data_IF_486838386989
#
_entry.id   IF_486838386989
#
_cell.length_a   1.000
_cell.length_b   1.000
_cell.length_c   1.000
_cell.angle_alpha   90.00
_cell.angle_beta   90.00
_cell.angle_gamma   90.00
#
_symmetry.space_group_name_H-M   'P 1'
#
loop_
_entity.id
_entity.type
_entity.pdbx_description
1 polymer ?
#
# COMPACT_ATOMS: atom_id res chain seq x y z
N UNK A 1 11.24 66.49 76.80
CA UNK A 1 11.90 67.98 76.39
C UNK A 1 13.69 68.42 76.54
N UNK A 2 13.83 68.87 75.68
CA UNK A 2 15.12 69.24 74.97
C UNK A 2 15.85 67.97 73.83
N UNK A 3 15.50 68.34 72.84
CA UNK A 3 17.02 68.94 72.20
C UNK A 3 18.50 68.78 72.22
N UNK A 4 19.62 68.02 71.13
CA UNK A 4 20.76 68.77 70.89
C UNK A 4 21.88 67.80 71.13
N UNK A 5 22.78 67.34 70.14
CA UNK A 5 23.53 67.03 69.73
C UNK A 5 24.95 66.15 70.29
N UNK A 6 25.39 65.19 69.99
CA UNK A 6 26.63 65.51 69.24
C UNK A 6 27.05 64.43 67.99
N UNK A 7 27.76 64.87 66.81
CA UNK A 7 28.22 64.45 65.85
C UNK A 7 29.44 63.45 66.22
N UNK A 8 29.94 62.10 65.75
CA UNK A 8 31.13 61.48 65.22
C UNK A 8 30.36 60.51 63.75
N UNK A 9 31.83 60.98 62.90
CA UNK A 9 31.65 60.72 61.53
C UNK A 9 32.83 59.27 62.02
N UNK A 10 32.46 57.88 61.08
CA UNK A 10 33.32 57.10 60.80
C UNK A 10 32.63 56.41 59.21
N UNK A 11 33.95 56.48 58.31
CA UNK A 11 33.63 56.51 57.11
C UNK A 11 33.48 55.13 56.50
N UNK A 12 32.39 54.32 55.87
CA UNK A 12 31.98 53.98 54.94
C UNK A 12 33.02 52.64 54.36
N UNK A 13 33.12 51.50 54.43
CA UNK A 13 33.56 50.74 53.19
C UNK A 13 32.53 49.57 52.81
N UNK A 14 31.86 50.29 51.42
CA UNK A 14 30.71 49.91 51.22
C UNK A 14 31.29 48.03 50.27
N UNK A 15 30.48 46.87 50.79
CA UNK A 15 30.88 46.01 50.61
C UNK A 15 29.78 45.71 49.24
N UNK A 16 30.43 45.26 48.24
CA UNK A 16 29.78 45.11 47.01
C UNK A 16 29.43 43.44 47.15
N UNK A 17 28.02 43.60 47.11
CA UNK A 17 27.47 42.00 46.88
C UNK A 17 27.17 42.06 45.43
N UNK A 18 27.33 41.02 44.44
CA UNK A 18 27.30 40.87 43.41
C UNK A 18 25.92 39.68 43.61
N UNK A 19 24.66 40.14 43.41
CA UNK A 19 22.96 38.76 43.14
C UNK A 19 23.44 39.02 41.88
N UNK A 20 24.26 37.44 41.55
CA UNK A 20 23.94 37.01 40.39
C UNK A 20 22.99 36.63 39.86
N UNK A 21 22.08 36.93 39.48
CA UNK A 21 20.78 36.23 38.28
C UNK A 21 20.94 35.61 37.62
N UNK A 22 21.26 34.06 37.95
CA UNK A 22 21.10 33.24 37.25
C UNK A 22 19.69 33.36 36.18
N UNK A 23 19.91 33.73 34.99
CA UNK A 23 19.34 33.50 33.98
C UNK A 23 18.64 31.86 33.28
N UNK A 24 18.00 31.20 33.55
CA UNK A 24 17.69 30.18 33.20
C UNK A 24 16.76 29.72 32.09
N UNK A 25 17.88 30.40 30.59
CA UNK A 25 17.86 30.09 29.67
C UNK A 25 16.83 28.63 29.91
N UNK A 26 15.95 28.19 29.80
CA UNK A 26 15.16 27.29 29.11
C UNK A 26 15.45 26.88 27.92
N UNK A 27 16.54 26.45 27.39
CA UNK A 27 16.30 25.98 26.05
C UNK A 27 15.66 24.77 25.90
N UNK A 28 14.46 24.99 25.00
CA UNK A 28 13.62 24.54 24.52
C UNK A 28 14.00 23.85 23.26
N UNK A 29 14.16 22.59 24.01
CA UNK A 29 14.55 21.93 22.64
C UNK A 29 13.98 21.83 21.67
N UNK A 30 14.19 22.69 20.53
CA UNK A 30 13.57 22.44 19.25
C UNK A 30 14.53 20.98 18.96
N UNK A 31 13.55 19.60 19.46
CA UNK A 31 14.06 18.73 18.30
C UNK A 31 13.65 18.98 17.25
N UNK A 32 14.67 19.61 16.56
CA UNK A 32 14.94 19.49 14.84
C UNK A 32 14.41 17.79 14.52
N UNK A 33 13.67 17.25 14.38
CA UNK A 33 12.69 16.31 13.50
C UNK A 33 13.69 16.50 12.25
N UNK A 34 14.84 16.07 12.25
CA UNK A 34 15.67 15.90 11.13
C UNK A 34 14.32 15.44 9.83
N UNK A 35 14.13 16.34 9.37
CA UNK A 35 13.48 15.88 7.71
C UNK A 35 13.72 14.95 7.15
N UNK A 36 12.79 13.64 7.56
CA UNK A 36 12.80 11.94 6.58
C UNK A 36 12.58 12.65 5.29
N UNK A 37 13.30 11.93 4.58
CA UNK A 37 12.92 11.87 3.09
C UNK A 37 12.46 10.42 2.44
N UNK A 38 11.70 10.34 2.01
CA UNK A 38 11.03 9.35 1.21
C UNK A 38 11.75 9.31 -0.73
N UNK A 39 13.11 8.76 -0.34
CA UNK A 39 13.59 8.59 -1.72
C UNK A 39 13.00 7.45 -2.84
N UNK A 40 12.90 7.78 -4.23
CA UNK A 40 12.41 6.62 -5.30
C UNK A 40 12.81 6.68 -6.18
N UNK A 41 12.41 5.80 -7.52
CA UNK A 41 13.06 5.80 -8.64
C UNK A 41 11.75 6.13 -9.63
N UNK A 42 11.42 6.26 -10.67
CA UNK A 42 10.34 6.03 -11.78
C UNK A 42 11.35 5.66 -13.44
N UNK A 43 10.53 4.88 -13.31
CA UNK A 43 11.30 3.79 -14.41
C UNK A 43 9.82 3.46 -15.23
N UNK A 44 9.90 2.83 -16.77
CA UNK A 44 9.14 2.35 -17.18
C UNK A 44 9.68 0.62 -17.75
N UNK A 45 8.96 -0.60 -17.41
CA UNK A 45 9.59 -1.86 -17.68
C UNK A 45 10.24 -2.25 -16.18
N UNK A 46 10.32 -3.05 -15.86
CA UNK A 46 10.77 -4.04 -14.56
C UNK A 46 11.58 -5.29 -14.38
N UNK A 47 10.75 -6.42 -15.15
CA UNK A 47 11.36 -7.99 -15.46
C UNK A 47 12.27 -8.21 -15.95
N UNK A 48 12.19 -7.74 -17.12
CA UNK A 48 13.02 -8.23 -18.57
C UNK A 48 14.14 -7.20 -19.03
N UNK A 49 13.62 -5.99 -18.67
CA UNK A 49 14.79 -4.41 -18.27
C UNK A 49 13.72 -3.25 -18.16
N UNK A 50 14.61 -2.18 -17.81
CA UNK A 50 13.53 -1.32 -17.12
C UNK A 50 14.62 0.01 -17.98
N UNK A 51 13.97 0.94 -18.08
CA UNK A 51 14.31 2.21 -18.19
C UNK A 51 13.72 3.64 -17.20
N UNK A 52 14.76 4.18 -16.62
CA UNK A 52 15.10 5.37 -15.89
C UNK A 52 13.71 6.52 -16.50
N UNK A 53 12.89 7.01 -15.98
CA UNK A 53 12.30 8.02 -16.59
C UNK A 53 12.27 9.83 -15.99
N UNK A 54 13.37 10.62 -16.47
CA UNK A 54 14.08 11.84 -15.97
C UNK A 54 12.58 12.78 -16.21
N UNK A 55 12.47 14.25 -15.30
CA UNK A 55 11.85 15.18 -15.68
C UNK A 55 10.42 15.07 -15.35
N UNK A 56 9.96 13.95 -14.36
CA UNK A 56 8.73 13.03 -14.02
C UNK A 56 8.24 14.30 -12.73
N UNK A 57 6.82 14.62 -12.85
CA UNK A 57 6.69 15.12 -11.51
C UNK A 57 5.87 14.16 -10.96
N UNK A 58 6.36 14.14 -9.43
CA UNK A 58 5.56 12.96 -8.49
C UNK A 58 5.67 13.98 -7.54
N UNK A 59 4.53 13.15 -6.79
CA UNK A 59 3.63 14.10 -5.80
C UNK A 59 3.03 12.87 -4.99
N UNK A 60 3.79 12.86 -3.44
CA UNK A 60 3.31 12.74 -2.20
C UNK A 60 2.05 12.85 -1.54
N UNK A 61 0.90 12.17 -1.37
CA UNK A 61 -0.05 11.90 -0.98
C UNK A 61 -0.24 11.40 0.27
N UNK A 62 -1.41 12.08 1.16
CA UNK A 62 -2.02 10.90 2.54
C UNK A 62 -3.47 11.08 1.83
N UNK A 63 -3.94 9.93 1.56
CA UNK A 63 -5.25 9.31 1.69
C UNK A 63 -6.64 10.06 2.37
N UNK A 64 -7.49 10.74 2.21
CA UNK A 64 -8.57 11.28 3.13
C UNK A 64 -9.54 10.21 2.58
N UNK A 65 -11.19 10.90 3.33
CA UNK A 65 -12.29 10.80 3.02
C UNK A 65 -12.90 11.31 2.00
N UNK A 66 -12.22 12.66 1.78
CA UNK A 66 -12.47 12.88 0.40
C UNK A 66 -11.01 13.70 -0.47
N UNK A 67 -10.86 14.65 -0.41
CA UNK A 67 -9.67 14.89 -1.56
C UNK A 67 -8.33 14.68 -0.42
N UNK A 68 -7.06 13.45 -1.24
CA UNK A 68 -6.40 13.51 -0.26
C UNK A 68 -5.26 15.09 -0.28
N UNK A 69 -4.37 14.97 0.52
CA UNK A 69 -3.62 15.62 1.28
C UNK A 69 -2.14 16.06 0.62
N UNK A 70 -1.87 16.52 -0.49
CA UNK A 70 -0.67 16.75 -0.82
C UNK A 70 0.47 17.14 0.33
N UNK A 71 1.65 15.77 0.78
CA UNK A 71 2.49 16.48 1.43
C UNK A 71 3.89 16.72 0.93
N UNK A 72 3.71 16.41 -0.12
CA UNK A 72 5.26 17.13 -0.77
C UNK A 72 5.36 16.80 -2.25
N UNK A 73 5.87 17.37 -3.10
CA UNK A 73 6.28 17.12 -4.70
C UNK A 73 7.82 17.00 -4.85
N UNK A 74 8.48 16.48 -5.79
CA UNK A 74 9.99 16.56 -6.55
C UNK A 74 9.42 16.43 -8.03
N UNK A 75 10.49 16.58 -8.96
CA UNK A 75 10.83 16.05 -10.00
C UNK A 75 11.59 15.21 -10.20
N UNK A 76 11.68 14.04 -10.81
CA UNK A 76 13.00 12.80 -11.03
C UNK A 76 13.72 13.39 -11.82
N UNK A 77 15.11 13.26 -11.63
CA UNK A 77 16.35 13.62 -12.28
C UNK A 77 17.18 12.66 -13.50
N UNK A 78 18.02 13.00 -14.25
CA UNK A 78 18.60 12.07 -15.11
C UNK A 78 18.33 10.78 -15.19
N UNK A 79 18.61 9.99 -14.07
CA UNK A 79 18.46 8.57 -13.64
C UNK A 79 17.10 8.20 -13.22
N UNK A 80 16.32 9.01 -13.24
CA UNK A 80 14.57 8.56 -12.73
C UNK A 80 14.92 8.78 -10.91
N UNK A 81 15.40 9.40 -10.66
CA UNK A 81 15.95 9.88 -9.14
C UNK A 81 14.68 10.56 -8.73
N UNK A 82 14.18 10.49 -7.18
CA UNK A 82 13.55 11.81 -6.76
C UNK A 82 13.85 11.52 -5.11
N UNK A 83 13.36 12.59 -4.59
CA UNK A 83 13.76 12.91 -2.81
C UNK A 83 12.80 13.76 -2.36
N UNK A 84 11.33 13.32 -1.59
CA UNK A 84 10.19 14.13 -1.10
C UNK A 84 10.87 14.19 0.31
N UNK A 85 11.22 15.66 1.07
CA UNK A 85 11.04 15.44 2.64
C UNK A 85 9.74 15.54 2.65
N UNK A 86 9.09 15.08 4.12
CA UNK A 86 8.29 14.60 4.73
C UNK A 86 8.65 15.12 6.62
N UNK A 87 7.89 15.15 7.29
CA UNK A 87 7.47 15.44 8.72
C UNK A 87 6.80 14.44 9.20
N UNK A 88 5.83 13.73 8.96
CA UNK A 88 4.95 12.63 9.41
C UNK A 88 5.38 11.81 8.41
N UNK A 89 5.93 10.53 9.50
CA UNK A 89 5.94 9.13 8.46
C UNK A 89 5.32 8.02 9.20
N UNK A 90 3.70 8.23 9.51
CA UNK A 90 2.89 7.26 9.95
C UNK A 90 1.36 8.29 9.71
N UNK A 91 0.42 7.79 9.24
CA UNK A 91 -0.89 7.96 8.65
C UNK A 91 -1.92 6.95 9.71
N UNK A 92 -3.20 7.20 10.30
CA UNK A 92 -4.51 7.00 10.49
C UNK A 92 -5.29 6.51 9.09
N UNK A 93 -4.86 6.55 7.85
CA UNK A 93 -4.85 6.57 6.83
C UNK A 93 -3.93 5.73 5.93
N UNK A 94 -3.96 5.89 4.91
CA UNK A 94 -2.40 5.54 3.45
C UNK A 94 -1.85 6.83 2.95
N UNK A 95 -0.80 6.53 2.98
CA UNK A 95 -0.02 7.35 2.31
C UNK A 95 0.48 6.75 0.75
N UNK A 96 -0.20 7.36 -0.53
CA UNK A 96 0.14 6.49 -1.90
C UNK A 96 1.63 7.57 -2.59
N UNK A 97 2.36 7.49 -3.54
CA UNK A 97 2.48 8.56 -4.57
C UNK A 97 2.04 8.16 -6.20
N UNK A 98 2.08 9.16 -6.60
CA UNK A 98 1.68 9.03 -7.89
C UNK A 98 2.74 9.76 -8.69
N UNK A 99 3.03 9.28 -10.08
CA UNK A 99 3.68 9.73 -11.47
C UNK A 99 3.07 10.45 -12.55
N UNK A 100 3.14 12.06 -12.74
CA UNK A 100 2.81 11.95 -13.96
C UNK A 100 4.01 11.93 -15.43
N UNK A 101 3.50 10.78 -16.00
CA UNK A 101 4.33 10.55 -17.07
C UNK A 101 4.47 11.19 -18.29
N UNK A 102 2.74 11.94 -18.50
CA UNK A 102 2.51 13.04 -19.10
C UNK A 102 1.53 12.04 -20.36
N UNK A 103 0.91 12.59 -21.18
CA UNK A 103 -0.41 11.44 -22.10
C UNK A 103 -1.38 10.72 -21.58
N UNK A 104 -1.77 11.20 -20.49
CA UNK A 104 -2.51 10.99 -19.53
C UNK A 104 -2.04 9.14 -18.88
N UNK A 105 -1.22 9.33 -18.58
CA UNK A 105 0.17 7.96 -18.07
C UNK A 105 0.05 8.56 -16.99
N UNK A 106 -0.23 8.01 -15.95
CA UNK A 106 0.16 8.34 -14.65
C UNK A 106 0.34 6.73 -13.82
N UNK A 107 1.77 6.87 -13.00
CA UNK A 107 1.98 5.63 -12.53
C UNK A 107 1.73 5.92 -11.23
N UNK A 108 1.27 4.71 -10.26
CA UNK A 108 1.21 4.74 -8.51
C UNK A 108 1.93 4.07 -7.67
N UNK A 109 2.34 4.48 -6.88
CA UNK A 109 2.35 2.93 -5.54
C UNK A 109 2.07 3.39 -4.58
N UNK A 110 1.30 2.53 -3.97
CA UNK A 110 0.53 2.68 -2.45
C UNK A 110 1.89 2.53 -1.28
N UNK A 111 1.76 3.14 0.00
CA UNK A 111 2.62 3.03 0.62
C UNK A 111 2.37 2.50 1.87
N UNK A 112 0.93 2.38 1.92
CA UNK A 112 -0.08 1.86 3.07
C UNK A 112 0.39 3.06 4.40
N UNK A 113 0.13 2.66 5.61
CA UNK A 113 0.12 3.70 6.98
C UNK A 113 1.13 4.29 7.64
N UNK A 114 2.64 3.64 6.66
CA UNK A 114 3.89 4.01 7.15
C UNK A 114 4.44 4.61 6.16
N UNK A 115 5.17 5.51 5.85
CA UNK A 115 6.32 5.84 4.37
C UNK A 115 7.37 4.92 4.67
N UNK A 116 7.41 4.15 3.90
CA UNK A 116 9.12 3.54 3.55
C UNK A 116 10.40 4.49 3.61
N UNK A 117 11.10 3.63 3.10
CA UNK A 117 12.65 4.94 2.99
C UNK A 117 12.49 4.86 1.43
N UNK A 118 12.64 4.05 0.91
CA UNK A 118 12.41 3.80 -0.77
C UNK A 118 11.25 3.32 -1.12
N UNK A 119 11.01 3.51 -2.48
CA UNK A 119 9.75 3.35 -3.21
C UNK A 119 10.24 3.12 -4.98
N UNK A 120 9.61 2.34 -6.16
CA UNK A 120 9.53 2.37 -7.08
C UNK A 120 8.24 2.58 -7.53
N UNK A 121 8.43 3.47 -9.09
CA UNK A 121 6.96 3.87 -9.52
C UNK A 121 6.98 3.39 -10.97
N UNK A 122 6.23 2.17 -11.39
CA UNK A 122 6.29 1.69 -12.67
C UNK A 122 4.85 0.89 -12.93
N UNK A 123 4.63 0.33 -13.77
CA UNK A 123 3.44 -0.07 -14.38
C UNK A 123 3.13 -1.12 -13.45
N UNK A 124 4.11 -2.32 -12.70
CA UNK A 124 3.00 -2.92 -12.16
C UNK A 124 2.56 -2.53 -10.65
N UNK A 125 3.67 -1.40 -10.35
CA UNK A 125 2.98 -0.55 -9.06
C UNK A 125 1.54 0.04 -9.36
N UNK A 126 1.37 0.29 -10.60
CA UNK A 126 0.31 0.96 -10.97
C UNK A 126 -1.04 -0.14 -11.21
N UNK A 127 -0.55 -1.30 -11.69
CA UNK A 127 -1.47 -2.74 -11.62
C UNK A 127 -1.78 -2.92 -10.18
N UNK A 128 -0.84 -2.89 -9.27
CA UNK A 128 -1.22 -3.43 -8.09
C UNK A 128 -2.16 -2.28 -7.31
N UNK A 129 -1.89 -0.89 -7.46
CA UNK A 129 -2.98 -0.04 -7.21
C UNK A 129 -4.36 0.33 -7.63
N UNK A 130 -4.28 0.31 -9.01
CA UNK A 130 -5.44 0.46 -9.58
C UNK A 130 -6.74 -1.10 -9.00
N UNK A 131 -6.01 -2.24 -9.00
CA UNK A 131 -6.77 -3.20 -8.62
C UNK A 131 -7.18 -3.02 -6.91
N UNK A 132 -6.03 -3.29 -6.24
CA UNK A 132 -6.13 -3.19 -4.85
C UNK A 132 -7.16 -1.65 -4.26
N UNK A 133 -6.71 -0.45 -5.25
CA UNK A 133 -7.97 0.35 -4.85
C UNK A 133 -9.02 0.85 -5.45
N UNK A 134 -9.86 -0.04 -6.29
CA UNK A 134 -10.89 0.08 -7.13
C UNK A 134 -11.74 0.36 -6.78
N UNK A 135 -12.18 0.34 -5.37
CA UNK A 135 -13.39 1.04 -4.83
C UNK A 135 -13.21 2.40 -4.41
N UNK A 136 -12.18 2.88 -3.75
CA UNK A 136 -11.22 3.89 -3.82
C UNK A 136 -10.84 4.91 -4.97
N UNK A 137 -10.58 4.33 -5.88
CA UNK A 137 -10.00 5.14 -7.08
C UNK A 137 -11.43 5.20 -8.92
N UNK A 138 -12.31 6.38 -7.88
CA UNK A 138 -13.41 6.17 -8.76
C UNK A 138 -13.43 7.85 -9.75
N UNK A 139 -12.60 8.79 -9.04
CA UNK A 139 -12.38 10.05 -9.24
C UNK A 139 -11.26 10.56 -9.33
N UNK A 140 -10.41 9.85 -10.04
CA UNK A 140 -9.12 10.30 -10.44
C UNK A 140 -8.07 10.45 -9.10
N UNK A 141 -8.79 10.18 -8.16
CA UNK A 141 -7.92 10.10 -6.97
C UNK A 141 -8.49 8.95 -5.95
N UNK A 142 -7.15 8.89 -4.84
CA UNK A 142 -7.40 7.53 -3.98
C UNK A 142 -7.94 8.26 -2.32
N UNK A 143 -10.00 7.88 -2.33
CA UNK A 143 -10.12 8.54 -1.22
C UNK A 143 -10.89 7.18 -0.73
N UNK A 144 -11.43 7.59 0.50
CA UNK A 144 -12.62 7.00 1.01
C UNK A 144 -12.15 7.07 2.98
N UNK A 145 -12.97 6.20 3.38
CA UNK A 145 -12.91 5.53 4.72
C UNK A 145 -11.84 5.03 4.85
N UNK A 146 -10.97 5.53 6.34
CA UNK A 146 -9.25 5.04 6.72
C UNK A 146 -9.54 3.41 6.61
N UNK A 147 -10.34 2.67 7.61
CA UNK A 147 -10.17 1.28 7.68
C UNK A 147 -10.01 0.51 6.44
N UNK A 148 -10.91 1.00 5.10
CA UNK A 148 -10.89 -0.20 4.40
C UNK A 148 -9.72 0.41 2.92
N UNK A 149 -9.17 1.94 3.26
CA UNK A 149 -8.24 2.08 2.40
C UNK A 149 -6.93 1.17 3.06
N UNK A 150 -6.55 0.69 4.42
CA UNK A 150 -5.58 0.12 4.80
C UNK A 150 -5.44 -1.31 4.61
N UNK A 151 -6.73 -1.79 4.92
CA UNK A 151 -7.13 -3.33 4.29
C UNK A 151 -6.85 -3.18 2.97
N UNK A 152 -7.55 -2.60 1.95
CA UNK A 152 -6.71 -2.44 0.49
C UNK A 152 -5.51 -2.31 0.35
N UNK A 153 -4.91 -1.30 0.99
CA UNK A 153 -2.98 -1.27 0.75
C UNK A 153 -2.58 -2.70 1.79
N UNK A 154 -3.13 -3.47 2.66
CA UNK A 154 -2.57 -4.45 2.73
C UNK A 154 -2.79 -5.79 1.79
N UNK A 155 -3.94 -5.31 1.17
CA UNK A 155 -4.17 -6.30 -0.08
C UNK A 155 -3.11 -6.39 -1.58
N UNK A 156 -3.14 -4.59 -1.30
CA UNK A 156 -1.72 -4.34 -2.93
C UNK A 156 -0.10 -4.94 -2.65
N UNK A 157 0.01 -5.22 -1.39
CA UNK A 157 1.10 -5.64 -0.56
C UNK A 157 1.24 -7.42 -1.46
N UNK A 158 0.25 -7.82 -1.38
CA UNK A 158 0.16 -9.67 -2.15
C UNK A 158 0.25 -9.29 -3.77
N UNK A 159 0.58 -8.40 -4.33
CA UNK A 159 0.64 -7.99 -5.87
C UNK A 159 2.01 -7.75 -5.98
N UNK A 160 2.26 -6.72 -5.53
CA UNK A 160 3.66 -6.20 -5.49
C UNK A 160 4.34 -5.27 -4.29
N UNK A 161 5.92 -5.57 -4.25
CA UNK A 161 6.76 -4.64 -3.74
C UNK A 161 7.22 -3.69 -3.82
N UNK A 162 6.11 -2.42 -3.17
CA UNK A 162 6.47 -1.19 -3.70
C UNK A 162 7.82 -0.59 -3.48
N UNK A 163 8.89 -1.10 -2.52
CA UNK A 163 10.18 -0.87 -2.98
C UNK A 163 10.93 -0.85 -3.97
N UNK A 164 10.53 -1.85 -4.44
CA UNK A 164 11.33 -2.55 -5.70
C UNK A 164 10.76 -2.41 -7.08
N UNK A 165 9.07 -2.18 -7.09
CA UNK A 165 8.76 -2.53 -7.97
C UNK A 165 8.02 -3.61 -8.88
N UNK A 166 8.55 -4.57 -8.06
CA UNK A 166 8.17 -5.88 -8.72
C UNK A 166 7.60 -7.08 -7.90
N UNK A 167 7.09 -8.17 -8.69
CA UNK A 167 6.31 -9.10 -8.23
C UNK A 167 6.67 -9.24 -6.87
N UNK A 168 5.28 -9.82 -6.09
CA UNK A 168 5.39 -9.84 -4.79
C UNK A 168 5.87 -11.30 -4.59
N UNK A 169 6.41 -11.59 -3.17
CA UNK A 169 6.56 -13.24 -3.32
C UNK A 169 5.24 -14.08 -3.53
N UNK A 170 4.22 -13.13 -2.97
CA UNK A 170 3.03 -14.30 -2.54
C UNK A 170 2.12 -14.73 -4.33
N UNK A 171 2.83 -13.26 -5.33
CA UNK A 171 2.24 -14.09 -6.61
C UNK A 171 3.56 -14.79 -7.44
N UNK A 172 4.64 -14.59 -6.66
CA UNK A 172 5.78 -15.74 -7.98
C UNK A 172 6.00 -16.94 -7.12
N UNK A 173 4.76 -17.42 -6.00
CA UNK A 173 5.15 -18.92 -5.07
C UNK A 173 3.93 -19.31 -5.52
N UNK A 174 3.69 -20.84 -5.26
CA UNK A 174 2.75 -21.68 -5.40
C UNK A 174 2.05 -21.25 -4.04
N UNK A 175 0.79 -21.07 -4.29
CA UNK A 175 -0.20 -21.96 -5.12
C UNK A 175 -0.57 -20.81 -6.05
N UNK A 176 -0.15 -19.52 -5.95
CA UNK A 176 -0.30 -18.43 -7.12
C UNK A 176 0.79 -19.15 -8.16
N UNK A 177 1.99 -18.26 -8.21
CA UNK A 177 2.67 -18.40 -9.16
C UNK A 177 2.02 -18.91 -10.92
N UNK A 178 1.91 -20.52 -11.50
CA UNK A 178 1.73 -20.63 -12.67
C UNK A 178 0.43 -21.41 -12.35
N UNK A 179 0.15 -21.57 -11.21
CA UNK A 179 -1.18 -22.34 -10.73
C UNK A 179 -2.09 -21.20 -10.56
N UNK A 180 -2.33 -20.00 -11.15
CA UNK A 180 -2.99 -18.68 -10.82
C UNK A 180 -2.91 -18.28 -12.32
N UNK A 181 -3.93 -17.36 -13.09
CA UNK A 181 -3.17 -16.48 -14.12
C UNK A 181 -2.94 -14.94 -13.69
N UNK A 182 -3.09 -14.79 -12.15
CA UNK A 182 -2.90 -13.67 -11.61
C UNK A 182 -1.40 -12.74 -12.15
N UNK A 183 -0.44 -13.77 -11.88
CA UNK A 183 1.26 -13.27 -11.66
C UNK A 183 1.02 -12.81 -13.46
N UNK A 184 0.85 -13.62 -14.53
CA UNK A 184 1.06 -13.03 -16.09
C UNK A 184 -0.21 -12.14 -15.98
N UNK A 185 -1.09 -12.35 -15.97
CA UNK A 185 -2.30 -11.32 -15.73
C UNK A 185 -2.00 -9.84 -15.55
N UNK A 186 -1.07 -9.64 -14.10
CA UNK A 186 -0.82 -8.15 -13.60
C UNK A 186 0.76 -7.61 -14.95
N UNK A 187 1.66 -8.86 -14.80
CA UNK A 187 2.74 -8.53 -15.90
C UNK A 187 2.14 -8.21 -17.13
N UNK A 188 1.30 -8.54 -18.00
CA UNK A 188 0.18 -8.49 -18.91
C UNK A 188 -0.58 -6.99 -19.14
N UNK A 189 -0.83 -6.96 -18.15
CA UNK A 189 -1.06 -5.53 -18.16
C UNK A 189 0.04 -4.53 -17.43
N UNK A 190 0.72 -5.06 -17.10
CA UNK A 190 2.39 -3.70 -16.58
C UNK A 190 2.54 -3.53 -18.58
N UNK A 191 2.40 -4.52 -19.36
CA UNK A 191 2.86 -4.49 -20.75
C UNK A 191 1.99 -3.47 -21.58
N UNK A 192 1.00 -3.47 -21.24
CA UNK A 192 -0.14 -2.53 -21.93
C UNK A 192 0.44 -1.22 -21.32
N UNK A 193 0.75 -0.74 -19.82
CA UNK A 193 1.09 0.64 -19.55
C UNK A 193 2.59 0.88 -20.38
N UNK A 194 3.13 -0.13 -20.35
CA UNK A 194 4.48 0.14 -21.36
C UNK A 194 4.64 0.60 -22.43
N UNK A 195 3.50 -0.20 -22.86
CA UNK A 195 2.75 0.56 -24.49
C UNK A 195 2.07 1.90 -24.42
N UNK A 196 1.60 2.22 -23.30
CA UNK A 196 1.04 3.67 -23.12
C UNK A 196 1.95 4.47 -22.90
N UNK A 197 3.10 4.93 -22.14
CA UNK A 197 4.29 4.91 -21.84
C UNK A 197 4.69 5.39 -23.34
N UNK A 198 5.01 4.50 -24.15
CA UNK A 198 5.39 4.60 -25.84
C UNK A 198 4.94 5.30 -26.61
N UNK A 199 3.32 5.15 -26.86
CA UNK A 199 2.42 5.45 -27.44
C UNK A 199 1.47 6.16 -27.01
N UNK A 200 1.10 7.34 -27.30
CA UNK A 200 -0.17 8.61 -26.75
C UNK A 200 -1.57 7.52 -27.12
N UNK A 201 -1.46 7.59 -28.69
CA UNK A 201 -2.83 6.48 -29.13
C UNK A 201 -3.50 4.92 -28.46
N UNK A 202 -2.29 4.19 -27.63
CA UNK A 202 -2.15 3.27 -27.23
C UNK A 202 -2.92 3.51 -25.75
N UNK A 203 -2.68 4.86 -25.09
CA UNK A 203 -3.03 5.43 -24.06
C UNK A 203 -4.50 5.75 -24.11
N UNK A 204 -4.97 6.69 -25.36
CA UNK A 204 -5.77 6.91 -25.80
C UNK A 204 -7.26 5.54 -26.20
N UNK A 205 -6.65 4.41 -26.74
CA UNK A 205 -7.71 3.53 -27.10
C UNK A 205 -8.01 2.79 -25.34
N UNK A 206 -7.09 2.69 -24.87
CA UNK A 206 -6.96 1.73 -23.52
C UNK A 206 -7.89 2.84 -22.49
N UNK A 207 -8.05 4.31 -22.57
CA UNK A 207 -9.27 4.99 -22.23
C UNK A 207 -10.80 4.61 -22.60
N UNK A 208 -10.95 4.57 -23.83
CA UNK A 208 -12.10 4.19 -25.01
C UNK A 208 -12.66 2.67 -24.20
N UNK A 209 -11.37 1.83 -24.07
CA UNK A 209 -11.72 0.31 -23.94
C UNK A 209 -12.52 -0.15 -22.32
N UNK A 210 -11.68 0.76 -21.36
CA UNK A 210 -12.06 1.00 -19.93
C UNK A 210 -13.32 2.14 -19.32
N UNK A 211 -13.98 2.71 -20.52
CA UNK A 211 -14.85 4.08 -20.46
C UNK A 211 -16.35 3.02 -19.71
N UNK A 212 -16.81 2.96 -18.33
CA UNK A 212 -17.80 2.47 -17.60
C UNK A 212 -18.97 3.03 -18.68
N UNK A 213 -19.95 2.45 -18.84
CA UNK A 213 -21.12 2.37 -19.28
C UNK A 213 -21.91 3.35 -18.60
N UNK A 214 -22.52 4.48 -19.28
CA UNK A 214 -22.64 5.56 -18.60
C UNK A 214 -22.11 6.74 -18.18
N UNK A 215 -21.02 6.71 -17.90
CA UNK A 215 -19.94 6.98 -16.69
C UNK A 215 -19.21 8.11 -17.84
N UNK A 216 -17.93 8.90 -17.43
CA UNK A 216 -17.29 9.73 -18.39
C UNK A 216 -15.90 8.61 -18.53
N UNK A 217 -14.99 8.76 -19.79
CA UNK A 217 -13.77 8.21 -20.19
C UNK A 217 -12.82 8.44 -18.49
N UNK A 218 -11.88 7.81 -18.12
CA UNK A 218 -10.89 7.91 -17.63
C UNK A 218 -10.23 8.85 -17.37
N UNK A 219 -9.60 9.74 -17.36
CA UNK A 219 -8.28 10.88 -16.90
C UNK A 219 -7.01 10.15 -17.15
N UNK A 220 -6.86 9.16 -16.63
CA UNK A 220 -5.21 8.32 -17.02
C UNK A 220 -5.59 6.62 -16.60
N UNK A 221 -4.28 6.59 -16.77
CA UNK A 221 -4.28 4.80 -17.01
C UNK A 221 -4.00 4.21 -15.70
N UNK A 222 -4.09 4.83 -14.21
CA UNK A 222 -4.42 4.29 -12.80
C UNK A 222 -6.30 4.29 -12.93
N UNK A 223 -7.30 5.04 -13.32
CA UNK A 223 -8.39 4.96 -12.98
C UNK A 223 -8.95 4.15 -14.17
N UNK A 224 -8.29 4.38 -15.60
CA UNK A 224 -8.38 2.74 -16.25
C UNK A 224 -8.76 1.62 -15.99
N UNK A 225 -7.53 0.96 -15.46
CA UNK A 225 -7.12 -0.03 -14.82
C UNK A 225 -8.10 -0.77 -13.22
N UNK A 226 -8.43 0.53 -13.20
CA UNK A 226 -9.51 0.50 -11.61
C UNK A 226 -10.93 0.56 -12.20
N UNK A 227 -11.02 1.03 -13.02
CA UNK A 227 -12.64 0.93 -13.85
C UNK A 227 -12.39 -0.74 -14.49
N UNK A 228 -11.15 -1.21 -14.99
CA UNK A 228 -11.12 -2.52 -15.57
C UNK A 228 -11.85 -3.25 -14.57
N UNK A 229 -10.87 -3.58 -12.97
CA UNK A 229 -10.99 -3.86 -11.94
C UNK A 229 -12.51 -4.05 -11.97
N UNK A 230 -13.27 -3.23 -11.96
CA UNK A 230 -14.52 -3.22 -11.43
C UNK A 230 -15.59 -3.77 -12.58
N UNK A 231 -14.78 -3.41 -13.89
CA UNK A 231 -15.77 -4.30 -14.69
C UNK A 231 -14.81 -5.40 -15.89
N UNK A 232 -13.92 -6.49 -15.51
CA UNK A 232 -13.23 -7.38 -15.78
C UNK A 232 -13.62 -7.56 -17.01
N UNK A 233 -14.57 -8.26 -17.13
CA UNK A 233 -15.34 -8.36 -18.98
C UNK A 233 -15.62 -7.76 -19.83
N UNK A 234 -15.13 -6.29 -19.71
CA UNK A 234 -15.00 -5.31 -20.14
C UNK A 234 -13.95 -5.33 -21.32
N UNK A 235 -14.19 -5.45 -22.85
CA UNK A 235 -13.59 -5.23 -23.85
C UNK A 235 -12.31 -6.06 -23.83
N UNK A 236 -12.41 -7.41 -23.71
CA UNK A 236 -11.22 -7.82 -23.39
C UNK A 236 -10.08 -8.65 -24.60
N UNK A 237 -10.86 -8.75 -25.51
CA UNK A 237 -10.41 -8.42 -26.55
C UNK A 237 -9.15 -7.75 -27.21
N UNK A 238 -9.78 -6.33 -27.07
CA UNK A 238 -9.40 -5.23 -27.55
C UNK A 238 -8.07 -4.94 -26.67
N UNK A 239 -8.02 -4.92 -25.12
CA UNK A 239 -7.32 -5.17 -23.94
C UNK A 239 -6.39 -6.27 -24.03
N UNK A 240 -6.73 -7.23 -24.33
CA UNK A 240 -5.33 -8.20 -24.64
C UNK A 240 -4.22 -7.74 -25.88
N UNK A 241 -5.05 -7.64 -26.97
CA UNK A 241 -4.52 -6.95 -27.83
C UNK A 241 -3.01 -5.49 -27.67
N UNK A 242 -3.61 -4.56 -27.18
CA UNK A 242 -2.96 -3.66 -26.21
C UNK A 242 -1.62 -4.26 -25.36
N UNK A 243 -2.04 -5.44 -24.73
CA UNK A 243 -0.81 -5.93 -23.87
C UNK A 243 -0.04 -6.77 -24.55
N UNK A 244 0.00 -6.91 -25.63
CA UNK A 244 0.86 -7.56 -26.98
C UNK A 244 2.05 -6.29 -27.70
N UNK A 245 1.43 -4.87 -27.14
CA UNK A 245 2.48 -4.13 -27.80
C UNK A 245 3.81 -3.83 -27.01
N UNK A 246 3.72 -4.69 -25.74
CA UNK A 246 5.17 -4.92 -25.36
C UNK A 246 6.00 -5.50 -24.30
N UNK A 247 6.99 -6.27 -24.03
CA UNK A 247 7.54 -7.47 -23.31
C UNK A 247 8.28 -7.31 -22.21
N UNK A 248 8.00 -5.59 -22.15
CA UNK A 248 8.98 -5.35 -20.65
C UNK A 248 9.00 -6.27 -19.32
N UNK A 249 7.90 -6.87 -19.33
CA UNK A 249 7.36 -7.68 -18.16
C UNK A 249 6.96 -8.93 -18.57
N UNK A 250 7.56 -9.82 -17.89
CA UNK A 250 7.85 -11.50 -18.23
C UNK A 250 7.60 -12.46 -16.86
N UNK A 251 7.03 -13.93 -17.49
CA UNK A 251 6.48 -13.94 -18.31
C UNK A 251 4.75 -13.54 -18.58
N UNK A 252 4.33 -13.07 -19.86
CA UNK A 252 2.97 -12.31 -19.36
C UNK A 252 1.98 -13.84 -20.15
N UNK A 253 0.70 -13.32 -20.14
CA UNK A 253 -0.39 -14.30 -20.62
C UNK A 253 0.10 -15.31 -21.46
N UNK A 254 -0.39 -16.35 -22.23
CA UNK A 254 -0.03 -17.00 -22.77
C UNK A 254 -1.39 -17.11 -24.07
N UNK A 255 -2.28 -16.64 -23.32
CA UNK A 255 -3.87 -16.81 -24.27
C UNK A 255 -4.40 -15.21 -23.64
N UNK A 256 -5.39 -15.04 -25.16
CA UNK A 256 -6.28 -14.32 -23.95
C UNK A 256 -6.99 -14.99 -23.06
N UNK A 257 -7.63 -13.72 -21.46
CA UNK A 257 -8.12 -14.29 -20.44
C UNK A 257 -9.34 -14.49 -20.94
N UNK A 258 -10.81 -14.98 -20.15
CA UNK A 258 -11.93 -14.36 -20.39
C UNK A 258 -12.12 -13.29 -19.52
N UNK A 259 -11.43 -12.73 -18.59
CA UNK A 259 -11.97 -11.78 -18.01
C UNK A 259 -10.17 -11.36 -17.17
N UNK A 260 -10.35 -9.73 -17.01
CA UNK A 260 -9.39 -9.51 -16.11
C UNK A 260 -8.97 -9.23 -14.99
N UNK A 261 -9.56 -10.36 -14.13
CA UNK A 261 -9.43 -10.52 -12.87
C UNK A 261 -8.16 -10.97 -12.08
N UNK A 262 -7.65 -10.12 -10.86
CA UNK A 262 -6.21 -10.80 -9.98
C UNK A 262 -6.85 -11.15 -9.06
N UNK A 263 -6.76 -12.47 -8.73
CA UNK A 263 -6.89 -13.39 -7.47
C UNK A 263 -5.69 -13.64 -7.44
N UNK A 264 -5.83 -13.51 -5.48
CA UNK A 264 -4.37 -14.00 -4.52
C UNK A 264 -4.88 -15.07 -3.74
N UNK A 265 -4.90 -16.59 -4.07
CA UNK A 265 -4.73 -17.61 -3.15
C UNK A 265 -3.81 -17.60 -2.13
N UNK A 266 -4.71 -17.51 -0.84
CA UNK A 266 -3.81 -17.64 0.56
C UNK A 266 -3.86 -19.62 1.24
N UNK A 267 -2.93 -19.67 1.28
CA UNK A 267 -2.93 -21.21 1.58
C UNK A 267 -2.20 -21.87 2.51
N UNK A 268 -1.54 -20.89 3.62
CA UNK A 268 -0.51 -20.81 4.88
C UNK A 268 -1.42 -20.68 6.21
N UNK A 269 -1.95 -21.44 6.91
CA UNK A 269 -2.08 -21.34 8.06
C UNK A 269 -1.44 -20.97 9.67
N UNK A 270 -0.10 -20.44 8.97
CA UNK A 270 0.46 -20.43 10.23
C UNK A 270 1.05 -21.60 10.57
N UNK A 271 1.23 -22.79 10.30
CA UNK A 271 1.64 -23.98 10.34
C UNK A 271 2.00 -25.19 9.70
N UNK A 272 3.28 -25.70 9.09
CA UNK A 272 3.86 -26.34 8.36
C UNK A 272 3.19 -27.58 8.43
N UNK A 273 2.87 -28.05 9.89
CA UNK A 273 2.72 -29.25 9.95
C UNK A 273 1.73 -30.17 9.51
N UNK A 274 1.51 -31.07 8.87
CA UNK A 274 0.59 -31.75 8.23
C UNK A 274 -0.77 -31.86 7.97
N UNK A 275 -0.87 -31.61 9.75
CA UNK A 275 -2.36 -31.65 10.48
C UNK A 275 -3.19 -30.45 10.34
N UNK A 276 -2.01 -29.70 10.20
CA UNK A 276 -2.89 -27.92 10.54
C UNK A 276 -2.82 -27.52 8.71
N UNK A 277 -2.77 -27.95 7.79
CA UNK A 277 -2.35 -27.56 6.49
C UNK A 277 -3.82 -27.12 5.98
N UNK A 278 -3.98 -25.97 5.50
CA UNK A 278 -6.05 -25.24 4.82
C UNK A 278 -6.36 -26.67 4.25
N UNK A 279 -7.67 -26.89 4.77
CA UNK A 279 -8.43 -27.95 4.25
C UNK A 279 -10.02 -28.13 4.11
N UNK A 280 -10.75 -27.79 3.04
CA UNK A 280 -11.83 -27.99 3.64
C UNK A 280 -12.53 -26.26 4.23
N UNK A 281 -11.98 -25.15 3.64
CA UNK A 281 -12.54 -23.87 4.69
C UNK A 281 -14.01 -23.84 4.54
N UNK A 282 -14.59 -23.35 5.27
CA UNK A 282 -16.07 -23.20 5.23
C UNK A 282 -16.58 -21.79 5.37
N UNK A 283 -17.34 -21.09 6.30
CA UNK A 283 -17.58 -20.00 6.60
C UNK A 283 -16.65 -18.97 6.99
N UNK A 284 -16.80 -17.76 7.41
CA UNK A 284 -16.14 -16.75 7.68
C UNK A 284 -16.66 -15.63 8.13
N UNK A 285 -16.16 -15.46 8.82
CA UNK A 285 -16.55 -13.85 9.29
C UNK A 285 -15.33 -12.55 9.56
N UNK A 286 -15.40 -11.11 9.16
CA UNK A 286 -14.38 -10.53 9.54
C UNK A 286 -14.68 -9.72 10.85
N UNK A 287 -13.76 -9.61 11.97
CA UNK A 287 -14.08 -8.78 12.62
C UNK A 287 -13.63 -7.36 12.50
N UNK A 288 -14.21 -6.19 13.92
CA UNK A 288 -13.40 -4.57 13.99
C UNK A 288 -12.22 -4.50 13.31
N UNK A 289 -11.03 -5.69 13.50
CA UNK A 289 -9.85 -5.41 12.78
C UNK A 289 -9.60 -5.71 11.56
N UNK A 290 -10.47 -6.37 11.09
CA UNK A 290 -10.58 -6.92 9.66
C UNK A 290 -9.56 -7.64 9.69
N UNK A 291 -9.91 -9.10 10.43
CA UNK A 291 -9.14 -9.56 10.89
C UNK A 291 -10.03 -10.95 10.36
N UNK A 292 -9.98 -11.89 9.36
CA UNK A 292 -10.79 -13.02 8.26
C UNK A 292 -10.95 -14.78 9.42
N UNK A 293 -11.57 -14.82 10.21
CA UNK A 293 -11.90 -15.74 11.17
C UNK A 293 -12.68 -17.08 9.67
N UNK A 294 -11.94 -17.97 9.29
CA UNK A 294 -12.23 -18.81 8.64
C UNK A 294 -12.69 -20.20 9.55
N UNK A 295 -13.50 -20.88 9.02
CA UNK A 295 -13.62 -22.40 9.53
C UNK A 295 -12.68 -23.27 8.69
N UNK A 296 -12.24 -24.17 9.00
CA UNK A 296 -11.75 -25.36 8.87
C UNK A 296 -12.30 -26.80 8.68
N UNK A 297 -12.76 -27.05 7.69
CA UNK A 297 -13.65 -29.01 7.96
C UNK A 297 -12.48 -29.98 8.37
N UNK A 298 -11.58 -30.34 7.34
CA UNK A 298 -11.17 -31.74 6.58
C UNK A 298 -9.17 -31.65 7.13
N UNK A 299 -8.70 -32.38 7.81
CA UNK A 299 -7.74 -32.69 7.95
C UNK A 299 -6.99 -32.90 6.51
N UNK A 300 -6.08 -32.26 5.47
CA UNK A 300 -5.57 -31.96 3.99
C UNK A 300 -5.26 -34.02 3.56
N UNK A 301 -6.28 -33.80 2.63
CA UNK A 301 -6.01 -35.15 2.11
C UNK A 301 -6.71 -36.75 2.93
N UNK A 302 -7.52 -36.23 4.01
CA UNK A 302 -8.68 -37.28 4.77
C UNK A 302 -10.07 -36.48 4.28
N UNK A 303 -10.81 -37.38 4.64
CA UNK A 303 -12.25 -37.20 5.06
C UNK A 303 -12.54 -36.82 6.91
N UNK A 304 -11.92 -36.74 7.29
CA UNK A 304 -11.63 -36.52 8.56
C UNK A 304 -11.61 -35.45 9.11
N UNK A 305 -12.75 -35.07 10.05
CA UNK A 305 -12.85 -33.57 10.64
C UNK A 305 -11.19 -33.14 11.76
N UNK A 306 -10.49 -31.97 11.06
CA UNK A 306 -9.92 -31.08 11.94
C UNK A 306 -10.13 -30.56 13.24
N UNK A 307 -8.90 -30.24 13.87
CA UNK A 307 -9.23 -29.78 15.06
C UNK A 307 -8.60 -28.09 15.47
N UNK A 308 -9.09 -27.24 14.13
CA UNK A 308 -8.07 -26.13 13.99
C UNK A 308 -9.36 -25.60 13.10
N UNK A 309 -9.14 -23.98 13.29
CA UNK A 309 -9.96 -23.38 12.66
C UNK A 309 -8.72 -22.27 12.80
N UNK A 310 -9.09 -21.23 11.22
CA UNK A 310 -8.00 -20.08 10.67
C UNK A 310 -8.10 -18.82 10.78
N UNK A 311 -7.41 -18.23 11.06
CA UNK A 311 -7.06 -16.51 11.01
C UNK A 311 -6.57 -15.77 10.40
N UNK A 312 -6.72 -15.01 9.80
CA UNK A 312 -6.12 -14.72 9.02
C UNK A 312 -6.21 -12.75 9.34
N UNK A 313 -4.83 -12.33 8.83
CA UNK A 313 -4.97 -10.63 9.00
C UNK A 313 -5.19 -10.54 7.66
N UNK A 314 -5.65 -8.59 8.06
CA UNK A 314 -6.24 -8.02 7.00
C UNK A 314 -5.59 -8.21 5.08
N UNK A 315 -4.66 -8.41 5.41
CA UNK A 315 -3.75 -8.83 4.33
C UNK A 315 -3.83 -10.04 3.79
N UNK A 316 -4.46 -11.04 4.17
CA UNK A 316 -4.15 -12.71 3.95
C UNK A 316 -3.57 -13.66 4.67
N UNK A 317 -2.29 -13.02 5.48
CA UNK A 317 -1.22 -13.51 6.05
C UNK A 317 -1.81 -14.56 7.18
N UNK A 318 -1.47 -15.76 7.56
CA UNK A 318 -1.96 -16.37 8.80
C UNK A 318 -1.87 -14.53 10.26
N UNK A 319 -2.51 -14.93 11.05
CA UNK A 319 -2.19 -13.87 12.29
C UNK A 319 -1.40 -15.17 12.86
N UNK A 320 -0.77 -13.71 13.69
CA UNK A 320 1.05 -14.24 14.31
C UNK A 320 0.80 -13.87 15.48
N UNK A 321 -0.07 -13.31 16.65
CA UNK A 321 0.00 -13.18 18.06
C UNK A 321 0.72 -11.92 18.42
N UNK A 322 0.60 -11.40 17.75
CA UNK A 322 1.28 -9.97 16.80
C UNK A 322 0.25 -8.85 18.09
N UNK A 323 0.81 -8.36 18.99
CA UNK A 323 0.18 -7.33 19.71
C UNK A 323 -1.53 -7.23 20.34
N UNK A 324 -1.40 -8.48 20.57
CA UNK A 324 -2.92 -8.86 21.47
C UNK A 324 -4.25 -9.14 20.02
N UNK A 325 -3.04 -9.79 19.22
CA UNK A 325 -4.36 -10.48 17.74
C UNK A 325 -4.11 -11.45 18.12
N UNK A 326 -5.10 -12.69 17.40
CA UNK A 326 -4.87 -14.18 17.41
C UNK A 326 -3.73 -14.80 16.98
N UNK A 327 -3.91 -15.87 16.87
CA UNK A 327 -2.46 -16.84 16.84
C UNK A 327 -3.89 -17.98 15.34
N UNK A 328 -3.09 -18.03 14.37
CA UNK A 328 -3.11 -18.69 13.50
C UNK A 328 -2.44 -20.06 13.19
N UNK A 329 -2.74 -21.04 13.37
CA UNK A 329 -3.90 -21.77 13.16
C UNK A 329 -4.74 -21.68 15.22
N UNK A 330 -6.15 -21.58 14.90
CA UNK A 330 -6.62 -21.13 16.16
C UNK A 330 -6.93 -22.69 16.90
N UNK A 331 -6.60 -23.59 17.64
CA UNK A 331 -6.49 -24.27 18.21
C UNK A 331 -7.12 -24.47 19.68
N UNK A 332 -7.81 -25.78 20.09
CA UNK A 332 -8.33 -26.26 21.20
C UNK A 332 -9.97 -25.48 21.37
N UNK A 333 -10.33 -25.97 22.53
CA UNK A 333 -11.73 -25.33 22.44
C UNK A 333 -12.83 -25.99 22.18
N UNK A 334 -12.50 -27.51 21.94
CA UNK A 334 -13.27 -28.65 21.34
C UNK A 334 -13.78 -28.31 19.61
N UNK A 335 -12.63 -27.87 19.33
CA UNK A 335 -13.03 -27.63 17.46
C UNK A 335 -12.66 -28.75 17.09
N UNK A 336 -13.38 -29.75 15.96
CA UNK A 336 -13.71 -30.52 15.62
C UNK A 336 -14.72 -30.37 14.33
N UNK A 337 -13.87 -30.12 12.94
CA UNK A 337 -14.89 -29.88 12.03
C UNK A 337 -15.44 -28.64 12.18
N UNK A 338 -15.94 -27.51 11.86
CA UNK A 338 -16.35 -26.53 12.52
C UNK A 338 -17.87 -26.45 11.75
N UNK A 339 -17.77 -26.63 10.84
CA UNK A 339 -19.03 -26.49 9.58
C UNK A 339 -19.00 -25.24 8.99
N UNK A 340 -20.27 -24.95 9.44
CA UNK A 340 -20.54 -23.79 8.71
C UNK A 340 -20.14 -22.57 10.11
N UNK A 341 -19.59 -22.76 11.33
CA UNK A 341 -20.04 -22.55 12.31
C UNK A 341 -18.69 -21.62 12.49
N UNK A 342 -18.60 -20.09 12.26
CA UNK A 342 -18.13 -18.80 12.83
C UNK A 342 -19.11 -17.63 12.68
N UNK A 343 -19.25 -16.99 13.95
CA UNK A 343 -19.68 -15.74 14.01
C UNK A 343 -19.02 -14.65 14.39
N UNK A 344 -18.85 -13.28 14.50
CA UNK A 344 -18.00 -12.38 15.36
C UNK A 344 -19.32 -11.46 15.95
N UNK A 345 -19.17 -11.24 17.28
CA UNK A 345 -20.30 -10.45 18.14
C UNK A 345 -19.79 -8.93 17.15
N UNK A 346 -21.34 -8.29 17.28
CA UNK A 346 -21.36 -6.62 16.58
C UNK A 346 -20.17 -5.94 17.54
#
# INVERSE_FOLDING_TARGET
MNKISMRNYAATITRVLLAGAAIFLTAHGLSSANPRSLSGIVQTGGTSSSQALPNVHVSLFEATTGQPTMLGQATTDASGQFSIRYTRGTSHSIFFVTADVGHGVEFVSILGPKLPSSVTLNELTTVAASYSMAQFLRSSVISGNSFGLQLAAGMNDNIVVAATGQSSAVLLSSPNADQTNSLRSTRSLANLLAACVQDPTVTATLFALTTPAGGSPPSNTAQSLANLARDPGQNVDGIYALTLLSDLYAPPLLTMPDAWTVTVKINDSGNDEPDFLISGPGNLAFDQRGYAWVTNNTTQGSPNSCTFNLVFKPNGQPADDSNGTPRSPLTGGGILGAGFGVTVAP
#
